data_IF_462460380297
#
_entry.id   IF_462460380297
#
_cell.length_a   1.000
_cell.length_b   1.000
_cell.length_c   1.000
_cell.angle_alpha   90.00
_cell.angle_beta   90.00
_cell.angle_gamma   90.00
#
_symmetry.space_group_name_H-M   'P 1'
#
loop_
_entity.id
_entity.type
_entity.pdbx_description
1 polymer ?
#
# COMPACT_ATOMS: atom_id res chain seq x y z
N UNK A 1 14.57 -9.42 7.50
CA UNK A 1 13.40 -9.32 6.98
C UNK A 1 13.25 -7.38 7.72
N UNK A 2 13.51 -6.88 6.60
CA UNK A 2 12.96 -5.60 6.64
C UNK A 2 11.44 -5.20 7.26
N UNK A 3 11.20 -4.62 8.27
CA UNK A 3 10.03 -4.32 8.59
C UNK A 3 9.67 -2.96 8.56
N UNK A 4 8.85 -3.01 7.53
CA UNK A 4 8.74 -1.64 6.43
C UNK A 4 8.02 -0.63 7.91
N UNK A 5 8.82 0.54 8.29
CA UNK A 5 8.36 1.09 9.63
C UNK A 5 7.59 2.37 9.38
N UNK A 6 6.41 2.37 8.87
CA UNK A 6 5.31 2.63 8.87
C UNK A 6 4.03 2.16 9.96
N UNK A 7 4.08 3.25 10.51
CA UNK A 7 2.84 2.94 11.96
C UNK A 7 1.44 3.82 11.47
N UNK A 8 0.51 2.97 11.69
CA UNK A 8 -0.94 3.66 11.50
C UNK A 8 -1.62 4.02 12.93
N UNK A 9 -2.07 5.36 12.64
CA UNK A 9 -2.99 5.30 14.34
C UNK A 9 -4.12 4.33 14.13
N UNK A 10 -4.61 3.70 14.38
CA UNK A 10 -5.95 2.91 14.66
C UNK A 10 -6.50 3.13 15.69
N UNK A 11 -6.61 3.51 17.04
CA UNK A 11 -7.49 3.98 17.95
C UNK A 11 -7.13 4.88 18.80
N UNK A 12 -8.15 5.57 19.75
CA UNK A 12 -7.59 6.38 20.67
C UNK A 12 -8.32 6.37 22.20
N UNK A 13 -7.65 6.66 23.33
CA UNK A 13 -8.66 5.97 24.66
C UNK A 13 -9.36 7.14 24.56
N UNK A 14 -10.77 6.97 25.44
CA UNK A 14 -12.19 7.87 25.15
C UNK A 14 -12.84 6.75 25.24
N UNK A 15 -14.10 7.81 25.48
CA UNK A 15 -15.37 7.08 25.04
C UNK A 15 -16.27 6.67 23.68
N UNK A 16 -16.15 5.83 23.19
CA UNK A 16 -16.47 4.88 22.42
C UNK A 16 -17.66 4.50 22.32
N UNK A 17 -18.63 4.80 21.44
CA UNK A 17 -19.81 3.85 21.27
C UNK A 17 -19.79 2.55 20.60
N UNK A 18 -19.99 1.28 20.89
CA UNK A 18 -19.81 0.25 20.23
C UNK A 18 -21.18 0.26 18.77
N UNK A 19 -21.12 -0.91 18.52
CA UNK A 19 -21.81 -0.94 17.35
C UNK A 19 -23.31 -1.32 17.80
N UNK A 20 -23.16 -2.21 18.91
CA UNK A 20 -24.36 -2.15 19.52
C UNK A 20 -25.21 -0.93 20.32
N UNK A 21 -24.81 0.05 20.41
CA UNK A 21 -25.49 1.47 20.45
C UNK A 21 -24.68 1.89 22.50
N UNK A 22 -23.95 0.77 22.85
CA UNK A 22 -22.67 0.82 24.39
C UNK A 22 -21.72 1.88 24.00
N UNK A 23 -22.02 3.11 25.24
CA UNK A 23 -20.85 3.72 25.51
C UNK A 23 -19.93 2.74 26.23
N UNK A 24 -18.50 2.59 25.92
CA UNK A 24 -17.64 2.01 26.31
C UNK A 24 -16.17 3.28 25.91
N UNK A 25 -16.02 2.98 27.40
CA UNK A 25 -14.76 3.92 28.10
C UNK A 25 -14.16 3.39 27.85
N UNK A 26 -12.41 3.72 27.17
CA UNK A 26 -11.10 2.86 27.23
C UNK A 26 -10.15 3.88 27.95
N UNK A 27 -9.71 3.23 28.84
CA UNK A 27 -8.18 4.70 29.55
C UNK A 27 -6.66 4.12 28.93
N UNK A 28 -6.37 4.32 28.63
CA UNK A 28 -5.10 4.68 28.52
C UNK A 28 -4.08 3.04 28.63
N UNK A 29 -4.16 2.89 30.01
CA UNK A 29 -4.31 1.43 30.62
C UNK A 29 -5.10 0.39 29.37
N UNK A 30 -5.96 0.59 29.68
CA UNK A 30 -6.47 -0.63 28.63
C UNK A 30 -5.96 -0.93 27.40
N UNK A 31 -5.84 0.32 26.39
CA UNK A 31 -5.05 0.58 25.16
C UNK A 31 -3.49 -0.33 25.38
N UNK A 32 -3.00 0.01 26.62
CA UNK A 32 -1.87 -0.43 26.39
C UNK A 32 -1.84 -1.52 26.88
N UNK A 33 -2.75 -2.68 27.53
CA UNK A 33 -3.37 -4.07 27.58
C UNK A 33 -3.61 -4.49 26.78
N UNK A 34 -4.20 -3.83 25.58
CA UNK A 34 -4.67 -4.42 24.43
C UNK A 34 -3.25 -4.52 23.56
N UNK A 35 -2.57 -3.80 23.48
CA UNK A 35 -0.95 -3.83 22.73
C UNK A 35 -0.60 -4.88 23.00
N UNK A 36 -0.28 -4.77 24.78
CA UNK A 36 0.56 -6.12 25.21
C UNK A 36 0.25 -7.26 24.79
N UNK A 37 -1.50 -7.17 25.07
CA UNK A 37 -2.14 -8.24 24.58
C UNK A 37 -2.25 -9.28 23.54
N UNK A 38 -1.75 -8.55 22.46
CA UNK A 38 -1.80 -8.71 20.73
C UNK A 38 -0.65 -9.44 20.27
N UNK A 39 -0.81 -10.61 19.49
CA UNK A 39 0.00 -11.54 19.69
C UNK A 39 0.24 -12.24 17.93
N UNK A 40 0.84 -11.56 17.18
CA UNK A 40 0.66 -11.83 15.48
C UNK A 40 1.01 -13.22 15.46
N UNK A 41 1.42 -14.01 16.47
CA UNK A 41 1.69 -15.63 16.35
C UNK A 41 0.28 -16.65 16.30
N UNK A 42 -0.29 -16.17 17.47
CA UNK A 42 -1.66 -16.58 17.75
C UNK A 42 -3.04 -15.96 16.47
N UNK A 43 -3.02 -14.67 16.36
CA UNK A 43 -3.87 -14.75 15.11
C UNK A 43 -3.71 -12.88 14.59
N UNK A 44 -3.45 -13.24 13.20
CA UNK A 44 -3.35 -11.46 13.00
C UNK A 44 -4.73 -11.11 12.00
N UNK A 45 -4.41 -9.48 12.73
CA UNK A 45 -5.43 -9.04 11.78
C UNK A 45 -5.58 -8.61 10.39
N UNK A 46 -6.45 -8.76 9.84
CA UNK A 46 -6.54 -8.84 8.25
C UNK A 46 -6.58 -7.17 8.06
N UNK A 47 -6.29 -6.51 7.21
CA UNK A 47 -6.51 -4.98 6.57
C UNK A 47 -7.85 -5.55 5.50
N UNK A 48 -8.77 -4.63 6.09
CA UNK A 48 -10.11 -5.06 4.40
C UNK A 48 -10.54 -3.35 4.97
N UNK A 49 -11.48 -3.59 3.87
CA UNK A 49 -12.29 -2.52 3.13
C UNK A 49 -13.80 -2.40 3.70
N UNK A 50 -13.45 -1.32 4.82
CA UNK A 50 -15.05 -1.51 5.55
C UNK A 50 -14.99 -2.20 6.52
N UNK A 51 -15.93 -2.81 7.37
CA UNK A 51 -16.14 -3.49 8.24
C UNK A 51 -17.40 -5.22 7.70
N UNK A 52 -16.49 -5.80 6.83
CA UNK A 52 -17.04 -7.06 6.48
C UNK A 52 -17.49 -7.54 7.54
N UNK A 53 -18.56 -8.60 7.59
CA UNK A 53 -18.68 -9.22 8.77
C UNK A 53 -17.43 -10.26 8.88
N UNK A 54 -17.56 -10.91 7.09
CA UNK A 54 -16.51 -11.98 7.06
C UNK A 54 -15.21 -11.90 7.06
N UNK A 55 -14.70 -10.34 7.70
CA UNK A 55 -13.31 -10.14 7.47
C UNK A 55 -12.41 -10.03 6.01
N UNK A 56 -13.14 -10.29 5.11
CA UNK A 56 -12.75 -10.50 3.35
C UNK A 56 -13.19 -8.90 2.75
N UNK A 57 -12.62 -9.29 1.46
CA UNK A 57 -11.36 -9.82 1.43
C UNK A 57 -10.12 -8.47 2.11
N UNK A 58 -9.39 -9.81 2.46
CA UNK A 58 -8.35 -9.44 3.32
C UNK A 58 -6.54 -8.44 2.17
N UNK A 59 -6.25 -7.56 2.45
CA UNK A 59 -5.41 -6.87 1.63
C UNK A 59 -4.05 -6.61 1.95
N UNK A 60 -3.49 -7.43 3.63
CA UNK A 60 -3.13 -8.00 4.04
C UNK A 60 -3.20 -7.69 5.58
N UNK A 61 -1.66 -7.65 6.53
CA UNK A 61 -2.19 -7.80 7.65
C UNK A 61 -1.38 -7.29 8.65
N UNK A 62 -1.95 -7.18 10.21
CA UNK A 62 -0.93 -6.65 11.14
C UNK A 62 -0.11 -7.03 11.62
N UNK A 63 1.52 -6.49 11.45
CA UNK A 63 2.48 -7.06 12.05
C UNK A 63 2.54 -6.42 13.02
N UNK A 64 2.59 -6.12 13.76
CA UNK A 64 2.71 -5.43 15.27
C UNK A 64 1.50 -4.02 15.91
N UNK A 65 1.38 -4.30 16.83
CA UNK A 65 0.76 -3.60 17.92
C UNK A 65 1.98 -2.43 18.95
N UNK A 66 1.07 -1.35 18.34
CA UNK A 66 2.24 -0.15 19.96
C UNK A 66 1.50 1.11 20.15
N UNK A 67 1.56 1.47 22.04
CA UNK A 67 1.29 2.91 21.95
C UNK A 67 1.97 3.82 22.14
N UNK A 68 2.00 4.77 21.15
CA UNK A 68 2.71 6.07 21.76
C UNK A 68 1.56 7.00 21.70
N UNK A 69 2.01 8.24 22.80
CA UNK A 69 1.57 8.95 23.77
C UNK A 69 0.01 8.77 23.66
N UNK A 70 -0.19 7.66 24.11
CA UNK A 70 -1.60 7.34 24.86
C UNK A 70 -2.00 6.83 24.05
N UNK A 71 -1.53 6.77 22.23
CA UNK A 71 -3.13 6.05 21.02
C UNK A 71 -1.94 4.57 20.81
N UNK A 72 -3.09 3.90 19.79
CA UNK A 72 -2.70 2.71 19.50
C UNK A 72 -2.63 2.97 18.24
N UNK A 73 -1.23 2.24 17.95
CA UNK A 73 -0.80 2.33 16.37
C UNK A 73 -0.86 0.79 15.84
N UNK A 74 -0.78 0.53 14.78
CA UNK A 74 -0.97 -0.76 14.43
C UNK A 74 0.28 -0.54 13.17
N UNK A 75 1.54 -1.28 12.93
CA UNK A 75 2.26 -1.72 11.98
C UNK A 75 1.57 -2.87 10.62
N UNK A 76 1.07 -2.24 9.59
CA UNK A 76 0.71 -2.99 8.73
C UNK A 76 2.23 -3.93 8.04
N UNK A 77 1.46 -5.53 7.50
CA UNK A 77 2.78 -6.12 6.65
C UNK A 77 2.06 -6.94 6.04
N UNK A 78 2.80 -7.07 4.70
CA UNK A 78 2.62 -8.00 3.77
C UNK A 78 0.99 -7.24 2.98
N UNK A 79 1.39 -5.84 3.12
CA UNK A 79 0.39 -4.98 2.13
C UNK A 79 0.45 -5.30 0.91
N UNK A 80 -0.48 -5.58 -0.16
CA UNK A 80 -0.97 -5.60 -1.37
C UNK A 80 -0.78 -3.98 -1.66
N UNK A 81 0.18 -3.90 -2.78
CA UNK A 81 0.34 -2.53 -3.67
C UNK A 81 -0.64 -1.90 -4.31
N UNK A 82 -1.67 -2.36 -4.75
CA UNK A 82 -2.64 -1.58 -5.64
C UNK A 82 -3.39 -1.54 -3.91
N UNK A 83 -3.79 -2.03 -3.04
CA UNK A 83 -4.64 -1.46 -1.48
C UNK A 83 -3.53 -0.37 -0.56
N UNK A 84 -2.71 -0.08 -1.27
CA UNK A 84 -1.67 1.02 -0.58
C UNK A 84 -1.98 2.04 -1.73
N UNK A 85 -1.56 2.12 -2.63
CA UNK A 85 -1.91 3.31 -3.57
C UNK A 85 -3.21 3.95 -3.82
N UNK A 86 -4.00 2.99 -3.31
CA UNK A 86 -5.40 3.71 -3.25
C UNK A 86 -5.71 4.39 -1.75
N UNK A 87 -5.22 3.72 -0.66
CA UNK A 87 -5.16 4.49 -0.04
C UNK A 87 -4.30 6.16 0.28
N UNK A 88 -3.40 5.61 -0.02
CA UNK A 88 -2.37 6.92 -0.10
C UNK A 88 -3.32 7.94 -1.48
N UNK A 89 -3.76 7.26 -2.49
CA UNK A 89 -4.38 8.56 -3.53
C UNK A 89 -5.47 8.99 -2.62
N UNK A 90 -5.81 8.75 -0.98
CA UNK A 90 -7.11 9.06 -0.24
C UNK A 90 -8.35 8.23 -0.17
N UNK A 91 -8.33 7.09 -0.99
CA UNK A 91 -9.62 6.57 -1.22
C UNK A 91 -10.45 6.36 -0.03
N UNK A 92 -8.80 5.87 0.83
CA UNK A 92 -9.67 5.43 2.52
C UNK A 92 -8.72 6.15 3.26
N UNK A 93 -9.51 7.70 3.73
CA UNK A 93 -8.39 8.50 4.59
C UNK A 93 -8.63 7.81 6.11
N UNK A 94 -10.05 6.94 6.50
CA UNK A 94 -10.03 6.80 7.57
C UNK A 94 -9.86 4.95 7.69
N UNK A 95 -9.16 5.24 8.70
CA UNK A 95 -8.98 3.58 9.72
C UNK A 95 -9.47 3.46 10.90
N UNK A 96 -10.46 2.17 11.21
CA UNK A 96 -10.96 1.81 12.13
C UNK A 96 -10.52 0.71 12.55
N UNK A 97 -10.42 0.49 13.45
CA UNK A 97 -9.82 -1.12 14.20
C UNK A 97 -11.32 -1.80 15.01
N UNK A 98 -11.71 -2.85 14.69
CA UNK A 98 -12.48 -3.89 15.08
C UNK A 98 -11.87 -4.77 15.96
N UNK A 99 -12.45 -4.72 17.25
CA UNK A 99 -12.13 -5.60 18.44
C UNK A 99 -13.15 -6.51 19.34
N UNK A 100 -12.60 -7.65 19.57
CA UNK A 100 -13.19 -8.37 19.65
C UNK A 100 -13.11 -8.72 21.89
N UNK A 101 -14.40 -8.45 21.85
CA UNK A 101 -14.24 -8.22 23.96
C UNK A 101 -13.79 -9.06 24.62
N UNK A 102 -13.41 -9.12 25.54
CA UNK A 102 -13.08 -10.21 26.27
C UNK A 102 -13.44 -11.60 26.45
N UNK A 103 -15.06 -11.48 26.39
CA UNK A 103 -15.97 -12.18 26.84
C UNK A 103 -16.64 -13.46 25.58
N UNK A 104 -16.28 -12.63 24.26
CA UNK A 104 -16.28 -13.59 23.21
C UNK A 104 -15.50 -14.90 22.81
N UNK A 105 -16.22 -15.56 22.32
CA UNK A 105 -15.88 -17.25 22.20
C UNK A 105 -15.32 -17.08 20.84
N UNK A 106 -14.98 -16.46 19.79
CA UNK A 106 -14.29 -15.97 18.48
C UNK A 106 -13.01 -15.38 19.06
N UNK A 107 -12.46 -15.00 20.20
CA UNK A 107 -11.53 -14.14 20.93
C UNK A 107 -10.63 -15.29 21.08
N UNK A 108 -9.28 -15.52 20.05
CA UNK A 108 -7.96 -15.88 20.62
C UNK A 108 -7.25 -15.58 21.90
N UNK A 109 -7.61 -14.41 22.85
CA UNK A 109 -7.08 -14.69 23.64
C UNK A 109 -8.42 -14.40 24.90
N UNK A 110 -8.89 -15.27 25.87
CA UNK A 110 -10.06 -14.93 26.58
C UNK A 110 -9.65 -14.31 27.94
N UNK A 111 -10.24 -13.04 27.98
CA UNK A 111 -10.17 -11.76 29.18
C UNK A 111 -9.52 -10.50 28.72
N UNK A 112 -9.04 -10.49 27.81
CA UNK A 112 -8.34 -9.34 26.76
C UNK A 112 -9.09 -8.65 25.53
N UNK A 113 -9.44 -7.55 25.46
CA UNK A 113 -9.53 -7.12 23.66
C UNK A 113 -8.71 -7.02 23.17
N UNK A 114 -8.98 -8.25 22.09
CA UNK A 114 -8.22 -8.58 20.87
C UNK A 114 -8.28 -7.71 19.47
N UNK A 115 -7.47 -7.71 18.45
CA UNK A 115 -8.04 -6.98 17.31
C UNK A 115 -7.93 -7.88 16.60
N UNK A 116 -9.69 -7.67 15.86
CA UNK A 116 -10.11 -8.48 14.53
C UNK A 116 -9.75 -8.75 13.45
N UNK A 117 -9.84 -6.88 12.92
CA UNK A 117 -9.36 -6.63 11.72
C UNK A 117 -9.21 -5.04 12.04
N UNK A 118 -8.46 -4.51 10.68
CA UNK A 118 -8.48 -3.06 10.62
C UNK A 118 -9.58 -2.65 9.27
N UNK A 119 -9.95 -2.18 9.54
CA UNK A 119 -10.94 -1.61 8.57
C UNK A 119 -10.89 -0.09 7.64
N UNK A 120 -10.39 -0.29 6.58
CA UNK A 120 -10.11 1.17 5.94
C UNK A 120 -12.00 1.53 5.23
N UNK A 121 -12.12 2.85 5.95
CA UNK A 121 -12.87 3.79 5.65
C UNK A 121 -12.84 5.13 4.82
N UNK A 122 -13.67 4.74 3.60
CA UNK A 122 -13.58 5.80 2.49
C UNK A 122 -14.33 6.85 3.04
N UNK A 123 -15.70 7.02 2.49
CA UNK A 123 -16.87 8.16 2.93
C UNK A 123 -17.57 7.49 3.74
N UNK A 124 -17.42 6.70 4.69
CA UNK A 124 -18.07 6.76 5.67
C UNK A 124 -17.62 7.26 7.20
N UNK A 125 -18.02 8.02 7.65
CA UNK A 125 -17.86 8.60 9.11
C UNK A 125 -17.06 7.98 10.03
N UNK A 126 -15.72 8.17 10.38
CA UNK A 126 -15.00 7.02 11.63
C UNK A 126 -16.35 7.32 12.82
N UNK A 127 -16.38 6.41 13.68
CA UNK A 127 -16.93 5.91 15.47
C UNK A 127 -15.96 7.15 16.13
N UNK A 128 -14.64 7.05 15.93
CA UNK A 128 -13.79 7.84 16.50
C UNK A 128 -13.39 9.52 15.87
N UNK A 129 -14.06 10.67 16.09
CA UNK A 129 -13.71 12.04 15.93
C UNK A 129 -12.60 12.34 15.83
N UNK A 130 -11.37 12.56 14.54
CA UNK A 130 -10.28 13.58 14.39
C UNK A 130 -9.29 12.53 14.35
N UNK A 131 -9.20 11.30 13.80
CA UNK A 131 -8.06 10.04 13.58
C UNK A 131 -7.45 10.97 12.67
N UNK A 132 -6.07 10.55 12.48
CA UNK A 132 -4.95 10.84 11.72
C UNK A 132 -5.22 9.87 10.42
N UNK A 133 -4.74 10.62 9.48
CA UNK A 133 -5.71 10.21 7.82
C UNK A 133 -4.08 9.14 7.91
N UNK A 134 -4.78 7.55 6.85
CA UNK A 134 -4.14 6.80 7.14
C UNK A 134 -2.92 6.88 5.56
N UNK A 135 -1.80 6.73 6.00
CA UNK A 135 -0.50 6.89 4.83
C UNK A 135 0.16 5.49 4.69
N UNK A 136 0.31 4.99 3.47
CA UNK A 136 0.79 3.34 3.44
C UNK A 136 1.63 4.13 2.77
N UNK A 137 2.70 4.82 2.03
CA UNK A 137 3.42 5.22 1.63
C UNK A 137 4.87 4.06 1.77
N UNK A 138 5.19 4.20 2.94
CA UNK A 138 6.34 3.92 3.73
C UNK A 138 6.50 2.01 3.97
N UNK A 139 4.95 1.59 3.84
CA UNK A 139 4.80 0.04 3.88
C UNK A 139 4.94 -1.01 2.82
N UNK A 140 5.05 -0.30 1.44
CA UNK A 140 4.90 -1.25 0.40
C UNK A 140 7.05 -1.24 0.11
N UNK A 141 7.38 -2.41 -0.17
CA UNK A 141 8.78 -1.78 -0.63
C UNK A 141 9.00 -1.27 -2.06
N UNK A 142 9.72 0.32 -1.75
CA UNK A 142 9.58 0.74 -2.93
C UNK A 142 10.51 -0.46 -3.55
N UNK A 143 10.05 -1.01 -4.56
CA UNK A 143 10.90 -1.69 -5.77
C UNK A 143 11.52 -0.54 -6.17
N UNK A 144 12.89 -1.24 -6.65
CA UNK A 144 13.78 -0.14 -7.47
C UNK A 144 13.58 -1.10 -8.23
N UNK A 145 11.88 -0.38 -9.48
CA UNK A 145 11.48 -1.19 -10.07
C UNK A 145 10.82 -0.46 -11.09
N UNK A 146 11.19 -0.46 -12.23
CA UNK A 146 10.96 0.52 -13.52
C UNK A 146 8.86 0.15 -13.78
N UNK A 147 7.93 0.42 -13.46
CA UNK A 147 6.59 0.55 -13.59
C UNK A 147 6.13 0.38 -15.06
N UNK A 148 6.16 -0.36 -15.60
CA UNK A 148 5.37 -0.34 -16.85
C UNK A 148 3.76 0.04 -17.14
N UNK A 149 3.36 1.19 -16.62
CA UNK A 149 2.28 1.42 -16.82
C UNK A 149 2.26 2.33 -18.02
N UNK A 150 0.87 2.24 -18.77
CA UNK A 150 1.19 2.66 -20.06
C UNK A 150 1.16 4.57 -19.61
N UNK A 151 2.38 5.09 -20.78
CA UNK A 151 2.52 6.29 -20.70
C UNK A 151 1.28 7.33 -20.50
N UNK A 152 1.07 8.17 -19.21
CA UNK A 152 0.30 9.52 -19.14
C UNK A 152 1.72 10.32 -19.70
N UNK A 153 1.47 11.05 -20.63
CA UNK A 153 2.17 12.25 -21.16
C UNK A 153 3.38 12.79 -19.83
N UNK A 154 3.86 12.62 -19.53
CA UNK A 154 4.91 13.90 -18.68
C UNK A 154 5.80 14.94 -19.63
N UNK A 155 5.36 15.60 -20.70
CA UNK A 155 5.87 16.98 -20.94
C UNK A 155 6.18 17.91 -19.57
N UNK A 156 6.84 18.45 -18.93
CA UNK A 156 7.24 18.79 -17.78
C UNK A 156 8.57 19.14 -16.90
N UNK A 157 8.96 17.60 -16.82
CA UNK A 157 9.75 17.89 -15.47
C UNK A 157 11.13 17.18 -16.06
N UNK A 158 12.44 17.93 -15.99
CA UNK A 158 13.63 17.79 -16.34
C UNK A 158 14.48 17.09 -15.70
N UNK A 159 14.36 16.00 -15.98
CA UNK A 159 15.25 14.75 -15.24
C UNK A 159 16.95 14.52 -16.45
N UNK A 160 17.80 14.99 -16.02
CA UNK A 160 19.09 14.52 -16.48
C UNK A 160 19.36 12.67 -17.07
N UNK A 161 19.76 12.81 -17.97
CA UNK A 161 19.89 11.81 -18.75
C UNK A 161 21.20 11.01 -18.18
N UNK A 162 21.05 10.21 -16.92
CA UNK A 162 21.66 9.02 -17.02
C UNK A 162 20.65 7.58 -17.10
N UNK A 163 20.39 7.10 -18.48
CA UNK A 163 19.98 5.85 -19.00
C UNK A 163 20.84 5.05 -18.59
N UNK A 164 20.42 3.43 -17.85
CA UNK A 164 21.03 2.34 -17.69
C UNK A 164 20.97 2.14 -18.73
N UNK A 165 22.60 1.62 -19.84
CA UNK A 165 22.40 0.83 -20.95
C UNK A 165 21.29 -0.59 -20.44
N UNK A 166 20.64 -0.50 -21.64
CA UNK A 166 19.93 -1.99 -21.79
C UNK A 166 20.82 -2.85 -22.09
N UNK A 167 20.94 -4.33 -20.94
CA UNK A 167 21.65 -5.19 -20.99
C UNK A 167 20.55 -6.16 -21.48
N UNK A 168 20.87 -6.84 -22.55
CA UNK A 168 19.86 -7.63 -23.52
C UNK A 168 20.55 -9.39 -22.53
N UNK A 169 19.33 -9.63 -21.80
CA UNK A 169 19.21 -11.13 -21.60
C UNK A 169 19.64 -12.29 -22.00
N UNK A 170 20.41 -13.06 -21.75
CA UNK A 170 21.20 -14.38 -22.59
C UNK A 170 20.37 -14.90 -22.98
N UNK A 171 19.99 -15.22 -24.55
CA UNK A 171 19.55 -16.17 -25.80
C UNK A 171 18.44 -14.75 -26.51
N UNK A 172 18.83 -14.24 -25.90
CA UNK A 172 18.03 -12.99 -27.04
C UNK A 172 19.13 -12.54 -28.31
N UNK A 173 18.85 -13.32 -29.66
CA UNK A 173 19.48 -12.79 -30.58
C UNK A 173 18.80 -11.62 -31.57
N UNK A 174 19.73 -10.87 -31.40
CA UNK A 174 19.49 -9.47 -32.55
C UNK A 174 19.17 -10.37 -33.97
N UNK A 175 18.16 -9.43 -34.22
CA UNK A 175 17.77 -9.53 -36.06
C UNK A 175 19.11 -8.82 -37.02
N UNK A 176 20.22 -9.47 -37.23
CA UNK A 176 20.97 -8.42 -37.70
C UNK A 176 20.11 -7.93 -39.37
N UNK A 177 19.20 -8.67 -39.88
CA UNK A 177 18.20 -7.98 -40.87
C UNK A 177 18.02 -6.44 -40.10
N UNK A 178 17.51 -7.06 -39.07
CA UNK A 178 16.63 -5.77 -38.43
C UNK A 178 17.57 -4.76 -38.10
N UNK A 179 18.88 -5.26 -37.30
CA UNK A 179 19.43 -4.16 -37.25
C UNK A 179 20.53 -3.33 -38.26
N UNK A 180 20.46 -3.98 -39.32
CA UNK A 180 20.61 -3.23 -40.73
C UNK A 180 20.05 -2.48 -41.24
N UNK A 181 18.31 -2.56 -41.17
CA UNK A 181 17.25 -1.65 -41.47
C UNK A 181 17.66 -0.13 -40.49
N UNK A 182 17.15 -0.57 -39.01
CA UNK A 182 17.43 0.20 -38.38
C UNK A 182 18.64 1.24 -38.54
N UNK A 183 19.66 0.73 -38.45
CA UNK A 183 20.98 1.86 -39.11
C UNK A 183 21.14 2.43 -40.70
N UNK A 184 20.32 1.95 -41.24
CA UNK A 184 19.81 2.72 -42.33
C UNK A 184 18.76 3.62 -42.61
N UNK A 185 17.91 3.46 -41.78
CA UNK A 185 16.86 4.67 -41.43
C UNK A 185 17.51 5.47 -41.00
N UNK A 186 18.34 5.52 -39.35
CA UNK A 186 18.91 6.30 -38.60
C UNK A 186 19.81 7.07 -39.78
N UNK A 187 20.83 6.53 -40.45
CA UNK A 187 21.48 7.35 -41.85
C UNK A 187 20.40 8.47 -41.96
N UNK A 188 19.66 7.89 -42.65
CA UNK A 188 18.52 8.71 -43.71
C UNK A 188 17.94 9.78 -42.98
N UNK A 189 17.46 10.15 -41.40
CA UNK A 189 16.85 10.62 -40.93
C UNK A 189 18.20 11.93 -40.78
N UNK A 190 19.45 11.66 -39.76
CA UNK A 190 20.45 12.40 -40.19
C UNK A 190 20.61 12.79 -41.57
N UNK A 191 20.88 12.50 -42.35
CA UNK A 191 20.94 13.14 -43.89
C UNK A 191 19.47 14.25 -44.33
N UNK A 192 18.01 13.97 -43.70
CA UNK A 192 16.96 14.69 -43.93
C UNK A 192 16.38 14.97 -42.40
N UNK A 193 16.94 16.08 -41.89
CA UNK A 193 15.97 16.51 -40.67
C UNK A 193 14.53 16.81 -40.47
N UNK A 194 14.25 16.62 -39.67
CA UNK A 194 12.59 16.29 -40.02
C UNK A 194 11.88 15.34 -40.09
N UNK A 195 12.56 14.26 -40.98
CA UNK A 195 11.97 12.84 -41.11
C UNK A 195 11.80 12.33 -40.53
N UNK A 196 10.31 11.57 -40.34
CA UNK A 196 10.00 10.59 -38.65
C UNK A 196 10.69 9.14 -39.55
N UNK A 197 11.10 8.14 -38.32
CA UNK A 197 11.49 7.23 -38.14
C UNK A 197 10.63 6.14 -39.42
N UNK A 198 9.34 6.21 -39.51
CA UNK A 198 8.51 5.26 -39.89
C UNK A 198 9.32 5.46 -41.57
N UNK A 199 8.66 7.05 -42.02
CA UNK A 199 8.90 7.34 -43.52
C UNK A 199 10.64 6.63 -43.40
N UNK A 200 11.87 6.86 -42.73
CA UNK A 200 12.59 6.89 -43.15
C UNK A 200 12.56 4.96 -43.26
N UNK A 201 12.24 4.36 -42.62
CA UNK A 201 12.61 3.21 -42.64
C UNK A 201 11.65 2.55 -43.98
N UNK A 202 10.66 3.33 -44.06
CA UNK A 202 9.70 2.71 -45.41
C UNK A 202 10.73 3.22 -46.73
N UNK A 203 11.61 4.02 -46.96
CA UNK A 203 12.54 4.53 -47.69
C UNK A 203 13.70 3.68 -48.05
N UNK A 204 14.12 3.46 -46.43
CA UNK A 204 15.54 2.23 -46.72
C UNK A 204 15.29 0.70 -46.73
N UNK A 205 14.37 0.22 -46.55
CA UNK A 205 13.94 -0.92 -46.81
C UNK A 205 12.85 -1.03 -47.49
#
# INVERSE_FOLDING_TARGET
>A
MTACACEIEIFRPGCHVDMSGRSVCFSATDVQAMASAYRPSISRAPLVIGHPETNRPAYGSVASLFVREGRLYAQPGGVDSAFAQAVNAGRYKKVSASFYPPGADANPVPGAFYLRHLGFLGAVPPAVKGMADAVLADCVPRLPGIAFAAPLDFAGWGIANEFPAFAMPDGYQTDAARLALHRRALAYQEAHAGTDYLTAVVRVG
#
